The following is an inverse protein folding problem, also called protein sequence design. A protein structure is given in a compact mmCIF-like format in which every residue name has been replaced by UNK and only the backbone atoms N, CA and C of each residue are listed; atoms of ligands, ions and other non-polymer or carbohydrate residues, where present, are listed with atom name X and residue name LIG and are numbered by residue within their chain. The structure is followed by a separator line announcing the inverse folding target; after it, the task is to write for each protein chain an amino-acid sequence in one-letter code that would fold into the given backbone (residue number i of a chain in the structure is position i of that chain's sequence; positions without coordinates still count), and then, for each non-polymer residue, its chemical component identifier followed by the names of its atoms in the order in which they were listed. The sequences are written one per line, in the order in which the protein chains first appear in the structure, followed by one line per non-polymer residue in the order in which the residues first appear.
data_IF_971823768742
#
_entry.id   IF_971823768742
#
_cell.length_a   1.000
_cell.length_b   1.000
_cell.length_c   1.000
_cell.angle_alpha   90.00
_cell.angle_beta   90.00
_cell.angle_gamma   90.00
#
_symmetry.space_group_name_H-M   'P 1'
#
loop_
_entity.id
_entity.type
_entity.pdbx_description
1 polymer ?
#
# COMPACT_ATOMS: atom_id res chain seq x y z
N UNK A 1 -10.93 0.46 -9.75
CA UNK A 1 -11.02 -0.19 -8.16
C UNK A 1 -10.52 -1.33 -8.75
N UNK A 2 -10.27 -2.41 -7.91
CA UNK A 2 -9.22 -3.48 -8.14
C UNK A 2 -10.72 -4.51 -8.30
N UNK A 3 -11.18 -4.42 -7.29
CA UNK A 3 -12.23 -5.62 -7.37
C UNK A 3 -13.78 -5.27 -5.98
N UNK A 4 -14.43 -5.52 -6.62
CA UNK A 4 -15.80 -5.17 -5.81
C UNK A 4 -15.84 -5.97 -4.03
N UNK A 5 -15.66 -6.87 -4.34
CA UNK A 5 -15.57 -7.92 -3.06
C UNK A 5 -14.49 -7.04 -1.97
N UNK A 6 -15.28 -7.51 -0.53
CA UNK A 6 -13.81 -7.02 0.67
C UNK A 6 -12.40 -8.03 0.90
N UNK A 7 -12.41 -9.08 0.18
CA UNK A 7 -11.75 -9.96 0.00
C UNK A 7 -11.47 -11.06 -1.07
N UNK A 8 -10.65 -11.45 -1.47
CA UNK A 8 -10.52 -13.00 -2.44
C UNK A 8 -9.70 -13.55 -1.98
N UNK A 9 -10.08 -14.95 -2.09
CA UNK A 9 -9.06 -16.40 -2.03
C UNK A 9 -8.46 -16.61 -3.55
N UNK A 10 -6.82 -16.48 -3.51
CA UNK A 10 -6.50 -17.17 -4.87
C UNK A 10 -5.74 -18.22 -4.99
N UNK A 11 -5.23 -18.53 -4.55
CA UNK A 11 -4.81 -20.07 -3.87
C UNK A 11 -4.78 -20.87 -2.42
N UNK A 12 -5.25 -22.26 -2.09
CA UNK A 12 -5.09 -22.59 -1.23
C UNK A 12 -3.69 -23.15 -0.71
N UNK A 13 -2.74 -23.05 -1.05
CA UNK A 13 -1.22 -23.71 -1.36
C UNK A 13 -0.27 -22.43 -2.72
N UNK A 14 0.37 -22.12 -1.74
CA UNK A 14 1.86 -21.58 -2.46
C UNK A 14 2.81 -22.40 -2.21
N UNK A 15 4.15 -22.44 -3.18
CA UNK A 15 5.27 -23.10 -3.03
C UNK A 15 6.45 -22.26 -1.90
N UNK A 16 6.02 -21.97 -0.85
CA UNK A 16 6.21 -21.10 0.01
C UNK A 16 7.45 -21.91 1.26
N UNK A 17 7.59 -22.86 1.19
CA UNK A 17 8.47 -23.17 2.01
C UNK A 17 9.90 -22.91 2.40
N UNK A 18 10.68 -22.83 1.74
CA UNK A 18 11.89 -22.49 1.87
C UNK A 18 12.20 -20.73 2.02
N UNK A 19 11.04 -20.24 1.36
CA UNK A 19 10.55 -18.50 1.58
C UNK A 19 10.51 -19.05 3.69
N UNK A 20 9.68 -19.35 3.92
CA UNK A 20 9.12 -19.33 5.79
C UNK A 20 10.15 -19.89 6.56
N UNK A 21 11.24 -21.04 6.26
CA UNK A 21 12.14 -21.33 6.68
C UNK A 21 13.39 -20.86 6.98
N UNK A 22 13.59 -19.54 6.05
CA UNK A 22 14.57 -18.31 5.92
C UNK A 22 14.06 -17.17 6.60
N UNK A 23 12.66 -16.97 6.92
CA UNK A 23 12.09 -16.06 7.87
C UNK A 23 12.19 -16.36 9.36
N UNK A 24 11.73 -17.70 9.69
CA UNK A 24 11.44 -18.38 10.79
C UNK A 24 13.25 -17.89 11.22
N UNK A 25 14.16 -18.04 10.13
CA UNK A 25 15.57 -18.15 11.05
C UNK A 25 15.77 -16.56 10.86
N UNK A 26 15.10 -15.31 11.03
CA UNK A 26 15.41 -14.20 11.66
C UNK A 26 15.12 -14.13 12.78
N UNK A 27 16.15 -12.89 13.11
CA UNK A 27 16.21 -13.08 15.08
C UNK A 27 15.37 -11.77 15.27
N UNK A 28 15.19 -10.95 16.53
CA UNK A 28 14.39 -10.11 16.51
C UNK A 28 15.19 -8.81 16.22
N UNK A 29 16.66 -9.19 16.03
CA UNK A 29 17.59 -7.94 15.41
C UNK A 29 17.62 -7.56 14.20
N UNK A 30 16.78 -8.67 13.31
CA UNK A 30 16.49 -8.37 11.82
C UNK A 30 15.52 -7.43 11.94
N UNK A 31 14.50 -7.61 12.77
CA UNK A 31 13.52 -6.86 12.70
C UNK A 31 13.33 -5.73 13.55
N UNK A 32 14.56 -5.20 13.55
CA UNK A 32 14.58 -3.78 14.98
C UNK A 32 15.02 -3.05 13.47
N UNK A 33 15.68 -3.47 12.54
CA UNK A 33 15.61 -2.16 11.06
C UNK A 33 14.49 -1.86 10.74
N UNK A 34 13.33 -2.30 10.73
CA UNK A 34 12.11 -2.05 10.29
C UNK A 34 11.45 -0.67 10.54
N UNK A 35 10.88 -0.17 9.14
CA UNK A 35 9.96 0.53 9.30
C UNK A 35 8.46 0.29 10.07
N UNK A 36 7.77 0.91 10.96
CA UNK A 36 6.68 0.79 11.51
C UNK A 36 5.90 1.73 11.24
N UNK A 37 4.96 1.73 10.17
CA UNK A 37 3.59 2.76 10.13
C UNK A 37 2.52 3.01 11.16
N UNK A 38 2.82 1.74 12.04
CA UNK A 38 1.42 1.63 12.30
C UNK A 38 1.93 1.59 14.23
N UNK A 39 2.85 1.33 14.64
CA UNK A 39 3.51 1.79 16.03
C UNK A 39 3.68 -0.18 16.67
N UNK A 40 3.21 -0.78 15.52
CA UNK A 40 3.10 -2.16 16.18
C UNK A 40 3.54 -3.19 15.17
N UNK A 41 3.48 -2.54 13.84
CA UNK A 41 4.09 -3.40 12.79
C UNK A 41 5.75 -3.20 12.60
N UNK A 42 6.23 -4.26 12.01
CA UNK A 42 7.82 -4.26 11.34
C UNK A 42 7.74 -4.79 10.11
N UNK A 43 7.97 -3.41 9.09
CA UNK A 43 8.16 -3.86 7.75
C UNK A 43 9.49 -4.43 7.00
N UNK A 44 9.96 -5.59 6.63
CA UNK A 44 10.93 -5.47 6.05
C UNK A 44 10.96 -5.32 4.57
N UNK A 45 11.58 -4.47 3.53
CA UNK A 45 10.86 -4.82 2.11
C UNK A 45 12.56 -5.70 1.76
N UNK A 46 12.07 -6.13 0.43
CA UNK A 46 12.51 -7.15 -0.17
C UNK A 46 12.82 -6.20 -1.96
N UNK A 47 11.63 -6.21 -2.11
CA UNK A 47 11.22 -5.16 -3.28
C UNK A 47 10.49 -3.60 -2.91
N UNK A 48 10.90 -2.62 -2.82
CA UNK A 48 10.65 -1.20 -2.62
C UNK A 48 11.11 -0.24 -3.17
N UNK A 49 10.11 1.05 -3.49
CA UNK A 49 11.04 2.07 -4.38
C UNK A 49 9.92 3.24 -3.14
N UNK A 50 10.83 4.22 -2.15
CA UNK A 50 10.18 5.36 -1.51
C UNK A 50 9.37 6.40 -2.14
N UNK A 51 9.43 6.09 -3.51
CA UNK A 51 9.12 6.98 -4.47
C UNK A 51 7.53 6.61 -4.92
N UNK A 52 7.76 4.84 -4.45
CA UNK A 52 6.15 4.32 -5.06
C UNK A 52 5.98 4.20 -6.10
N UNK A 53 6.89 4.33 -7.31
CA UNK A 53 6.88 4.00 -8.54
C UNK A 53 6.41 2.52 -8.82
N UNK A 54 5.97 2.04 -9.79
CA UNK A 54 5.69 1.10 -10.58
C UNK A 54 6.49 0.20 -11.41
N UNK A 55 7.71 1.05 -11.57
CA UNK A 55 8.60 0.70 -12.63
C UNK A 55 9.62 0.17 -11.85
N UNK A 56 10.57 -0.57 -12.51
CA UNK A 56 11.91 -1.33 -12.06
C UNK A 56 11.94 -1.02 -10.67
N UNK A 57 11.27 -1.98 -9.43
CA UNK A 57 11.33 -2.05 -8.57
C UNK A 57 12.91 -2.39 -8.05
N UNK A 58 13.25 -1.56 -6.73
CA UNK A 58 14.48 -1.62 -6.33
C UNK A 58 14.17 -2.73 -5.51
N UNK A 59 15.57 -3.69 -5.60
CA UNK A 59 15.82 -4.22 -4.64
C UNK A 59 16.80 -3.89 -3.64
N UNK A 60 16.00 -4.29 -1.95
CA UNK A 60 16.61 -3.71 -1.02
C UNK A 60 17.62 -4.94 -0.01
N UNK A 61 18.29 -4.08 0.77
CA UNK A 61 19.71 -4.86 1.41
C UNK A 61 18.93 -7.13 1.79
N UNK A 62 17.84 -7.08 1.92
CA UNK A 62 16.82 -8.12 2.36
C UNK A 62 16.48 -9.29 1.04
N UNK A 63 17.01 -8.56 -0.45
CA UNK A 63 16.88 -8.99 -1.25
C UNK A 63 18.30 -10.06 -1.59
N UNK A 64 19.44 -9.99 -1.04
CA UNK A 64 20.62 -10.13 -1.20
C UNK A 64 20.17 -11.53 -0.69
N UNK A 65 19.92 -11.70 0.11
CA UNK A 65 19.44 -13.45 1.41
C UNK A 65 18.22 -14.16 0.91
N UNK A 66 17.15 -13.34 0.55
CA UNK A 66 16.04 -14.04 0.64
C UNK A 66 15.55 -14.08 -1.34
N UNK A 67 16.20 -13.55 -2.20
CA UNK A 67 16.04 -13.41 -3.51
C UNK A 67 15.55 -14.55 -4.01
N UNK A 68 16.54 -15.21 -3.94
CA UNK A 68 16.60 -16.47 -4.51
C UNK A 68 15.40 -17.33 -3.78
N UNK A 69 15.07 -17.13 -2.84
CA UNK A 69 13.99 -18.18 -2.13
C UNK A 69 12.12 -17.45 -2.13
N UNK A 70 12.26 -16.33 -2.45
CA UNK A 70 10.99 -15.75 -2.74
C UNK A 70 10.81 -15.47 -3.93
N UNK A 71 11.61 -15.40 -5.36
CA UNK A 71 11.46 -16.04 -6.44
C UNK A 71 10.67 -16.77 -7.09
N UNK A 72 10.66 -18.29 -6.54
CA UNK A 72 9.34 -18.94 -6.54
C UNK A 72 8.17 -18.79 -6.29
N UNK A 73 7.87 -17.70 -5.50
CA UNK A 73 6.52 -17.76 -4.85
C UNK A 73 6.59 -15.97 -5.52
N UNK A 74 7.11 -15.22 -6.63
CA UNK A 74 6.99 -14.12 -6.95
C UNK A 74 6.71 -14.67 -8.75
N UNK A 75 7.01 -15.51 -9.19
CA UNK A 75 6.82 -16.49 -10.12
C UNK A 75 5.26 -16.95 -10.12
N UNK A 76 4.97 -17.79 -8.80
CA UNK A 76 3.55 -18.33 -8.74
C UNK A 76 2.47 -17.19 -8.91
N UNK A 77 2.87 -16.09 -7.85
CA UNK A 77 1.77 -14.73 -8.25
C UNK A 77 1.58 -14.49 -9.48
N UNK A 78 2.26 -13.69 -9.81
CA UNK A 78 2.55 -13.73 -11.34
C UNK A 78 2.01 -14.31 -12.67
N UNK A 79 2.07 -15.69 -12.73
CA UNK A 79 1.65 -16.65 -13.57
C UNK A 79 -0.12 -16.55 -13.71
N UNK A 80 -0.71 -15.96 -12.27
CA UNK A 80 -1.82 -15.87 -12.08
C UNK A 80 -2.35 -14.73 -12.30
N UNK A 81 -1.84 -13.76 -13.15
CA UNK A 81 -1.86 -12.26 -13.88
C UNK A 81 -1.59 -12.73 -15.02
N UNK A 82 -2.39 -11.52 -15.80
CA UNK A 82 -2.68 -11.12 -17.43
C UNK A 82 -0.61 -10.78 -17.56
N UNK A 83 -0.64 -11.09 -19.06
CA UNK A 83 0.85 -11.08 -19.46
C UNK A 83 1.37 -9.67 -19.36
N UNK A 84 2.78 -9.62 -18.87
CA UNK A 84 2.80 -7.86 -18.77
C UNK A 84 2.56 -7.46 -17.53
N UNK A 85 2.01 -8.04 -16.95
CA UNK A 85 1.71 -8.00 -14.97
C UNK A 85 3.30 -7.67 -14.16
N UNK A 86 3.50 -7.24 -13.25
CA UNK A 86 4.26 -6.85 -12.99
C UNK A 86 4.54 -6.73 -11.23
N UNK A 87 5.38 -7.77 -10.05
CA UNK A 87 5.28 -6.43 -9.08
C UNK A 87 6.26 -5.46 -8.98
N UNK A 88 5.47 -4.91 -7.94
CA UNK A 88 6.21 -3.58 -7.91
C UNK A 88 6.55 -3.10 -6.43
N UNK A 89 6.00 -4.08 -5.22
CA UNK A 89 6.39 -4.23 -3.91
C UNK A 89 6.38 -5.34 -3.68
N UNK A 90 7.29 -5.84 -2.73
CA UNK A 90 7.64 -7.27 -1.66
C UNK A 90 8.24 -7.01 -0.65
N UNK A 91 7.25 -7.35 0.51
CA UNK A 91 7.64 -7.48 1.83
C UNK A 91 7.45 -8.06 2.72
N UNK A 92 8.09 -8.04 3.59
CA UNK A 92 7.72 -8.75 5.28
C UNK A 92 6.86 -8.15 5.92
N UNK A 93 6.12 -8.64 6.40
CA UNK A 93 5.14 -7.35 7.36
C UNK A 93 4.74 -8.30 8.47
N UNK A 94 5.51 -8.29 10.07
CA UNK A 94 5.13 -8.76 11.17
C UNK A 94 4.17 -7.90 12.19
N UNK A 95 3.22 -8.43 12.69
CA UNK A 95 2.77 -8.06 13.21
C UNK A 95 2.87 -8.95 14.78
N UNK A 96 3.59 -7.89 15.91
CA UNK A 96 4.14 -8.54 16.94
C UNK A 96 2.65 -9.19 17.90
N UNK A 97 3.23 -10.37 19.10
CA UNK A 97 2.21 -10.98 19.47
C UNK A 97 0.96 -9.55 20.30
N UNK A 98 -0.23 -9.84 20.41
CA UNK A 98 -1.00 -9.11 20.55
C UNK A 98 -1.42 -7.60 20.23
N UNK A 99 -0.77 -7.54 19.05
CA UNK A 99 -0.75 -6.25 18.19
C UNK A 99 -1.60 -6.43 16.97
N UNK A 100 -2.53 -5.39 17.34
CA UNK A 100 -3.70 -4.86 16.72
C UNK A 100 -2.78 -3.28 15.61
N UNK A 101 -3.83 -3.53 14.57
CA UNK A 101 -3.81 -2.12 13.28
C UNK A 101 -5.34 -1.86 13.18
N UNK A 102 -5.58 -0.98 13.78
CA UNK A 102 -7.13 -0.03 13.53
C UNK A 102 -7.65 -0.07 12.56
N UNK A 103 -8.90 -0.03 12.14
CA UNK A 103 -9.51 0.02 10.85
C UNK A 103 -8.84 1.05 9.98
N UNK A 104 -8.34 1.33 9.48
CA UNK A 104 -8.27 2.34 7.97
C UNK A 104 -8.02 2.15 6.55
N UNK A 105 -8.43 2.98 5.98
CA UNK A 105 -8.28 2.84 4.38
C UNK A 105 -7.06 3.47 4.32
N UNK A 106 -6.38 2.15 3.21
CA UNK A 106 -4.96 2.44 2.62
C UNK A 106 -4.77 4.20 2.33
N UNK A 107 -3.58 4.75 2.69
CA UNK A 107 -3.84 6.21 1.98
C UNK A 107 -2.43 6.15 1.35
N UNK A 108 -2.36 6.66 -0.46
CA UNK A 108 -1.17 6.26 -1.21
C UNK A 108 -1.92 6.90 -2.52
N UNK A 109 -1.18 7.85 -3.19
CA UNK A 109 -1.41 7.29 -4.72
C UNK A 109 -1.19 6.28 -5.19
N UNK A 110 -0.28 5.54 -4.95
CA UNK A 110 -0.11 3.94 -5.88
C UNK A 110 -1.00 2.79 -5.73
N UNK A 111 -1.80 2.80 -3.94
CA UNK A 111 -2.31 1.88 -3.49
C UNK A 111 -3.54 1.40 -4.58
N UNK A 112 -4.34 2.03 -4.78
CA UNK A 112 -5.71 2.43 -5.72
C UNK A 112 -5.29 1.09 -7.24
N UNK A 113 -3.88 1.22 -7.47
CA UNK A 113 -3.24 0.62 -8.73
C UNK A 113 -2.32 -0.35 -8.68
N UNK A 114 -2.57 -1.04 -7.29
CA UNK A 114 -1.96 -2.48 -7.24
C UNK A 114 -3.11 -3.26 -6.86
N UNK A 115 -2.95 -4.65 -7.32
CA UNK A 115 -3.65 -5.41 -6.48
C UNK A 115 -2.53 -6.17 -5.30
N UNK A 116 -3.04 -5.98 -4.19
CA UNK A 116 -2.29 -6.02 -2.67
C UNK A 116 -2.95 -7.75 -2.42
N UNK A 117 -1.64 -8.46 -2.63
CA UNK A 117 -1.78 -9.98 -2.19
C UNK A 117 -1.12 -10.42 -0.80
N UNK A 118 -1.65 -10.89 -0.05
CA UNK A 118 -1.27 -11.68 0.97
C UNK A 118 -0.99 -12.82 1.38
N UNK A 119 0.05 -13.25 1.37
CA UNK A 119 0.45 -14.71 1.62
C UNK A 119 1.08 -14.84 3.64
N UNK A 120 0.55 -15.66 3.85
CA UNK A 120 0.84 -15.95 5.48
C UNK A 120 1.72 -16.87 5.76
N UNK A 121 2.98 -16.60 5.81
CA UNK A 121 4.36 -17.38 6.39
C UNK A 121 4.38 -17.94 7.79
N UNK A 122 3.40 -16.90 8.52
CA UNK A 122 3.60 -17.56 9.73
C UNK A 122 2.15 -16.64 10.23
N UNK A 123 1.12 -17.43 10.32
CA UNK A 123 -0.72 -17.16 10.94
C UNK A 123 -1.00 -17.85 11.87
N UNK A 124 -1.46 -17.88 12.97
CA UNK A 124 -2.00 -18.85 13.91
C UNK A 124 -3.49 -18.71 13.88
N UNK A 125 -4.12 -19.35 14.47
CA UNK A 125 -5.53 -19.20 14.97
C UNK A 125 -5.72 -18.26 15.84
N UNK A 126 -6.74 -16.96 15.99
CA UNK A 126 -6.73 -14.96 16.41
C UNK A 126 -6.13 -14.32 16.10
N UNK A 127 -5.71 -14.60 14.36
CA UNK A 127 -5.06 -13.60 13.64
C UNK A 127 -6.27 -13.08 13.05
N UNK A 128 -6.90 -12.00 13.72
CA UNK A 128 -8.13 -11.93 12.16
C UNK A 128 -8.08 -10.22 11.80
N UNK A 129 -8.19 -10.44 10.24
CA UNK A 129 -8.48 -8.87 9.49
C UNK A 129 -9.57 -9.10 9.35
N UNK A 130 -10.60 -7.68 9.22
CA UNK A 130 -11.56 -7.16 9.26
C UNK A 130 -11.65 -6.62 7.68
N UNK A 131 -12.17 -6.55 7.06
CA UNK A 131 -11.87 -5.95 5.85
C UNK A 131 -13.82 -5.64 5.06
N UNK A 132 -13.75 -3.99 4.56
CA UNK A 132 -15.05 -4.07 5.05
C UNK A 132 -16.77 -4.36 5.53
N UNK A 133 -15.87 -4.47 6.88
CA UNK A 133 -17.07 -5.01 7.82
C UNK A 133 -16.88 -6.66 7.72
N UNK A 134 -16.34 -7.33 6.78
CA UNK A 134 -16.23 -9.05 6.74
C UNK A 134 -15.19 -9.45 7.78
N UNK A 135 -14.99 -10.22 8.37
CA UNK A 135 -13.76 -11.24 9.03
C UNK A 135 -13.21 -12.25 8.46
N UNK A 136 -12.33 -12.02 8.19
CA UNK A 136 -11.39 -13.20 7.15
C UNK A 136 -10.16 -13.38 8.48
N UNK A 137 -10.20 -14.63 8.67
CA UNK A 137 -8.72 -15.68 9.14
C UNK A 137 -7.75 -16.23 7.63
N UNK A 138 -6.80 -15.57 7.81
CA UNK A 138 -5.82 -16.05 6.49
C UNK A 138 -5.12 -17.44 7.12
N UNK A 139 -5.07 -18.42 6.57
CA UNK A 139 -4.08 -19.48 6.93
C UNK A 139 -2.87 -19.22 5.96
N UNK A 140 -1.72 -19.85 7.22
CA UNK A 140 -0.62 -20.44 6.33
C UNK A 140 -0.79 -20.91 4.76
N UNK A 141 0.34 -20.22 4.18
CA UNK A 141 0.16 -20.72 2.76
C UNK A 141 -0.60 -20.32 1.70
N UNK A 142 -1.75 -20.25 2.25
CA UNK A 142 -3.07 -19.36 0.96
C UNK A 142 -2.79 -18.11 0.55
N UNK A 143 -3.12 -17.60 -0.45
CA UNK A 143 -2.09 -16.07 -1.07
C UNK A 143 -4.13 -15.87 -1.35
N UNK A 144 -3.96 -14.74 -0.15
CA UNK A 144 -5.40 -13.81 -0.33
C UNK A 144 -5.34 -12.33 -0.90
N UNK A 145 -6.27 -11.79 -0.95
CA UNK A 145 -6.10 -10.30 -2.09
C UNK A 145 -6.67 -9.75 -0.86
N UNK A 146 -6.57 -8.52 -0.57
CA UNK A 146 -7.89 -7.60 0.52
C UNK A 146 -7.71 -6.18 -0.43
N UNK A 147 -9.06 -6.12 -0.04
CA UNK A 147 -9.43 -4.55 -0.78
C UNK A 147 -9.21 -3.81 -0.01
N UNK A 148 -7.95 -3.09 0.07
CA UNK A 148 -7.26 -1.98 0.70
C UNK A 148 -7.82 -0.55 0.61
N UNK A 149 -8.73 -0.24 -0.70
CA UNK A 149 -9.07 0.84 -0.15
C UNK A 149 -10.70 0.64 0.41
N UNK A 150 -11.04 -0.43 0.92
CA UNK A 150 -11.96 0.03 1.55
C UNK A 150 -11.46 -0.03 3.32
N UNK A 151 -12.38 0.68 4.32
CA UNK A 151 -11.93 -0.08 5.67
C UNK A 151 -11.32 -1.18 5.82
N UNK A 152 -10.32 -1.11 5.98
CA UNK A 152 -9.69 -2.56 6.74
C UNK A 152 -8.50 -2.31 8.15
N UNK A 153 -8.29 -3.63 9.19
CA UNK A 153 -7.88 -3.50 10.05
C UNK A 153 -7.56 -5.28 10.58
N UNK A 154 -6.61 -5.64 11.31
CA UNK A 154 -6.51 -6.67 11.91
C UNK A 154 -5.74 -6.86 13.36
N UNK A 155 -6.16 -7.62 13.95
CA UNK A 155 -5.95 -7.42 15.25
C UNK A 155 -5.03 -9.20 15.61
N UNK A 156 -4.06 -9.40 16.13
CA UNK A 156 -3.52 -10.60 16.79
C UNK A 156 -3.33 -11.01 17.88
N UNK A 157 -4.60 -11.97 17.97
CA UNK A 157 -4.76 -12.28 19.65
C UNK A 157 -4.16 -13.79 20.01
N UNK A 158 -3.36 -13.95 18.76
CA UNK A 158 -3.10 -15.27 19.24
C UNK A 158 -1.22 -15.54 20.19
N UNK A 159 -0.80 -16.30 20.36
CA UNK A 159 0.21 -15.92 21.52
C UNK A 159 1.48 -16.32 20.49
N UNK A 160 1.44 -15.86 18.94
CA UNK A 160 2.99 -15.90 18.46
C UNK A 160 2.91 -14.69 17.59
N UNK A 161 3.49 -14.06 16.87
CA UNK A 161 4.09 -13.07 16.17
C UNK A 161 3.75 -13.17 14.58
N UNK A 162 2.64 -13.01 13.98
CA UNK A 162 2.18 -12.95 12.84
C UNK A 162 3.28 -12.50 11.63
N UNK A 163 3.36 -13.38 10.57
CA UNK A 163 4.25 -12.83 9.70
C UNK A 163 3.73 -13.00 8.19
N UNK A 164 3.22 -12.44 7.19
CA UNK A 164 3.10 -12.17 5.81
C UNK A 164 3.79 -11.60 5.25
N UNK A 165 4.50 -12.49 3.77
CA UNK A 165 4.70 -11.41 2.70
C UNK A 165 3.82 -10.79 2.00
N UNK A 166 3.50 -10.10 1.80
CA UNK A 166 2.54 -9.12 1.21
C UNK A 166 3.25 -8.55 -0.40
N UNK A 167 2.65 -8.96 -1.36
CA UNK A 167 2.99 -8.46 -2.87
C UNK A 167 2.27 -7.54 -3.68
N UNK A 168 2.79 -6.65 -4.05
CA UNK A 168 1.62 -5.67 -5.17
C UNK A 168 2.15 -5.95 -6.00
N UNK A 169 0.76 -6.06 -7.48
CA UNK A 169 0.76 -6.34 -8.67
C UNK A 169 0.36 -5.37 -9.10
N UNK A 170 1.36 -4.70 -10.67
CA UNK A 170 0.36 -3.93 -11.09
C UNK A 170 0.70 -4.94 -12.48
N UNK A 171 -0.96 -4.66 -12.90
CA UNK A 171 -1.39 -5.20 -14.30
C UNK A 171 -1.28 -3.72 -15.21
N UNK A 172 -1.39 -4.08 -16.63
CA UNK A 172 -1.46 -3.13 -17.75
C UNK A 172 -2.76 -2.58 -17.63
N UNK A 173 -3.75 -2.84 -17.27
CA UNK A 173 -4.75 -2.05 -17.08
C UNK A 173 -4.80 -1.15 -15.90
N UNK A 174 -3.74 -1.49 -14.78
CA UNK A 174 -4.30 -0.39 -14.02
C UNK A 174 -2.81 0.23 -14.14
N UNK A 175 -1.96 -0.20 -14.84
CA UNK A 175 -0.78 1.15 -15.28
C UNK A 175 -1.27 1.85 -16.44
N UNK A 176 -2.31 2.32 -16.72
CA UNK A 176 -2.87 2.63 -18.04
C UNK A 176 -3.48 3.81 -17.15
N UNK A 177 -4.48 3.13 -16.34
CA UNK A 177 -5.52 4.08 -15.28
C UNK A 177 -4.31 4.72 -14.20
N UNK A 178 -3.59 4.55 -13.82
CA UNK A 178 -2.60 4.97 -13.16
C UNK A 178 -2.03 6.42 -14.14
N UNK A 179 -1.84 6.29 -15.24
CA UNK A 179 -1.02 7.43 -16.01
C UNK A 179 -1.93 8.30 -16.29
N UNK A 180 -3.20 7.86 -16.65
CA UNK A 180 -4.56 8.73 -17.02
C UNK A 180 -4.47 9.56 -15.83
N UNK A 181 -4.39 9.12 -14.49
CA UNK A 181 -4.81 9.51 -13.36
C UNK A 181 -3.91 10.45 -12.85
N UNK A 182 -2.34 10.18 -12.81
CA UNK A 182 -1.10 11.26 -12.66
C UNK A 182 -1.20 12.14 -13.39
N UNK A 183 -1.81 12.35 -14.59
CA UNK A 183 -1.87 13.56 -15.91
C UNK A 183 -2.63 13.87 -15.38
N UNK A 184 -3.53 13.72 -14.73
CA UNK A 184 -4.91 14.53 -13.97
C UNK A 184 -4.84 15.16 -12.77
N UNK A 185 -3.19 15.01 -12.28
CA UNK A 185 -3.60 15.52 -10.70
C UNK A 185 -2.39 16.01 -10.58
N UNK A 186 -1.08 16.14 -11.12
CA UNK A 186 0.40 16.77 -11.08
C UNK A 186 0.19 18.05 -12.33
N UNK A 187 0.78 19.14 -12.00
CA UNK A 187 1.33 20.04 -12.77
C UNK A 187 0.83 19.79 -14.18
N UNK A 188 -0.17 20.04 -15.23
CA UNK A 188 -0.52 19.75 -16.11
C UNK A 188 0.19 19.71 -17.19
N UNK A 189 0.96 21.04 -17.56
CA UNK A 189 2.11 21.38 -17.63
C UNK A 189 3.32 20.67 -17.93
N UNK A 190 3.62 19.98 -16.83
CA UNK A 190 4.75 18.70 -16.91
C UNK A 190 4.48 17.49 -18.12
N UNK A 191 3.17 16.99 -17.40
CA UNK A 191 2.71 15.48 -17.89
C UNK A 191 2.22 15.90 -19.08
N UNK A 192 1.49 16.82 -19.70
CA UNK A 192 1.66 17.41 -21.41
C UNK A 192 2.74 17.21 -22.48
N UNK A 193 3.35 18.00 -21.23
CA UNK A 193 5.19 18.10 -22.37
C UNK A 193 5.49 16.47 -22.55
N UNK A 194 5.38 15.75 -21.61
CA UNK A 194 5.74 14.44 -21.58
C UNK A 194 4.90 13.35 -22.09
N UNK A 195 3.58 13.15 -21.76
CA UNK A 195 2.72 12.19 -23.21
C UNK A 195 2.70 13.09 -24.65
N UNK A 196 3.17 13.93 -24.43
CA UNK A 196 2.57 14.48 -26.40
C UNK A 196 4.48 14.60 -26.68
N UNK A 197 5.47 14.74 -25.63
CA UNK A 197 6.79 13.84 -26.46
C UNK A 197 6.73 12.71 -26.60
N UNK A 198 6.48 11.41 -25.45
CA UNK A 198 6.17 9.92 -25.69
C UNK A 198 4.66 9.71 -26.73
N UNK A 199 4.08 10.77 -27.34
CA UNK A 199 3.17 10.41 -28.75
C UNK A 199 3.73 10.87 -30.08
N UNK A 200 4.29 12.22 -29.40
CA UNK A 200 5.31 12.23 -31.07
C UNK A 200 6.48 11.05 -31.30
N UNK A 201 7.09 10.69 -30.14
CA UNK A 201 8.16 9.63 -30.85
C UNK A 201 7.47 8.45 -31.23
N UNK A 202 6.27 8.30 -31.27
CA UNK A 202 5.52 7.09 -31.83
C UNK A 202 5.01 7.20 -32.83
N UNK A 203 5.23 8.67 -33.22
CA UNK A 203 4.82 9.42 -34.59
C UNK A 203 3.38 9.58 -34.77
N UNK A 204 2.65 9.44 -33.27
CA UNK A 204 0.97 9.71 -33.15
C UNK A 204 0.17 10.89 -32.95
N UNK A 205 1.24 11.97 -32.93
CA UNK A 205 0.96 13.17 -32.74
C UNK A 205 2.07 13.90 -33.54
N UNK A 206 1.04 15.38 -33.91
CA UNK A 206 1.86 16.49 -34.89
C UNK A 206 2.09 17.48 -33.73
N UNK A 207 3.35 18.20 -33.87
CA UNK A 207 3.56 19.50 -33.43
C UNK A 207 2.54 20.34 -33.19
N UNK A 208 1.96 20.37 -34.10
CA UNK A 208 0.66 21.78 -34.54
C UNK A 208 -0.77 21.25 -33.18
N UNK A 209 -0.96 19.71 -33.62
CA UNK A 209 -2.04 19.35 -32.59
C UNK A 209 -1.89 19.47 -31.34
N UNK A 210 -0.48 18.93 -30.62
CA UNK A 210 0.89 19.12 -29.36
C UNK A 210 -0.41 20.53 -28.96
N UNK A 211 0.19 21.63 -29.25
CA UNK A 211 0.20 23.26 -29.49
C UNK A 211 -1.07 23.60 -28.80
N UNK A 212 -1.95 22.93 -29.53
CA UNK A 212 -3.67 23.11 -29.39
C UNK A 212 -4.12 22.45 -28.00
N UNK A 213 -3.80 21.23 -27.69
CA UNK A 213 -3.95 20.73 -26.90
C UNK A 213 -3.17 21.09 -25.73
N UNK A 214 -1.82 21.57 -25.55
CA UNK A 214 -1.37 22.37 -24.14
C UNK A 214 -2.15 24.23 -24.09
N UNK A 215 -2.86 24.76 -25.07
CA UNK A 215 -3.30 25.54 -24.70
C UNK A 215 -4.98 25.10 -24.37
N UNK A 216 -5.55 24.63 -25.15
CA UNK A 216 -6.67 24.09 -24.18
C UNK A 216 -6.68 23.54 -23.03
N UNK A 217 -5.82 22.74 -22.91
CA UNK A 217 -5.88 22.04 -20.84
C UNK A 217 -5.50 23.22 -19.84
N UNK A 218 -4.35 24.68 -20.15
CA UNK A 218 -4.11 25.81 -19.70
C UNK A 218 -5.39 25.93 -19.81
N UNK A 219 -6.13 26.22 -20.40
CA UNK A 219 -7.58 27.64 -20.28
C UNK A 219 -8.46 26.51 -18.96
N UNK A 220 -8.25 25.66 -19.40
CA UNK A 220 -9.39 24.16 -17.95
C UNK A 220 -8.22 24.67 -16.79
N UNK A 221 -7.50 24.24 -16.53
CA UNK A 221 -6.58 25.07 -15.26
C UNK A 221 -6.97 26.21 -15.00
N UNK A 222 -6.85 27.16 -15.81
CA UNK A 222 -6.92 28.72 -15.07
C UNK A 222 -8.08 29.23 -14.41
N UNK A 223 -9.53 28.26 -15.38
CA UNK A 223 -10.81 28.31 -14.70
C UNK A 223 -11.14 27.27 -13.34
N UNK A 224 -10.14 26.55 -13.27
CA UNK A 224 -10.40 25.37 -12.27
C UNK A 224 -9.76 26.40 -11.34
N UNK A 225 -8.66 27.24 -10.97
CA UNK A 225 -7.99 27.95 -10.21
C UNK A 225 -8.80 29.14 -9.95
N UNK A 226 -9.61 29.72 -10.57
CA UNK A 226 -10.42 30.75 -10.30
C UNK A 226 -11.57 30.05 -9.74
N UNK A 227 -12.40 29.09 -9.58
CA UNK A 227 -13.50 28.52 -9.00
C UNK A 227 -13.56 27.94 -8.03
N UNK A 228 -11.90 27.85 -7.52
CA UNK A 228 -11.40 26.74 -6.28
C UNK A 228 -10.49 28.12 -5.40
N UNK A 229 -10.33 29.27 -5.47
CA UNK A 229 -9.83 29.94 -4.98
C UNK A 229 -10.80 30.88 -4.03
N UNK A 230 -11.79 30.80 -4.47
CA UNK A 230 -13.21 31.34 -3.62
C UNK A 230 -13.73 30.36 -2.70
N UNK A 231 -13.24 29.46 -2.59
CA UNK A 231 -13.65 28.57 -1.65
C UNK A 231 -12.96 28.39 -0.35
N UNK A 232 -12.18 29.23 0.05
CA UNK A 232 -11.13 29.16 0.89
C UNK A 232 -11.19 29.96 2.29
N UNK A 233 -12.18 30.59 2.30
CA UNK A 233 -12.59 31.24 3.89
C UNK A 233 -13.96 30.88 4.99
N UNK A 234 -14.19 29.67 4.70
CA UNK A 234 -14.56 28.60 5.77
C UNK A 234 -13.53 27.41 6.47
N UNK A 235 -13.08 28.14 7.47
CA UNK A 235 -12.28 27.04 8.54
C UNK A 235 -13.23 26.97 9.85
N UNK A 236 -14.21 25.81 10.13
CA UNK A 236 -15.13 25.57 11.17
C UNK A 236 -13.90 25.61 12.63
N UNK A 237 -14.16 26.29 13.39
CA UNK A 237 -13.50 26.45 14.70
C UNK A 237 -13.00 25.21 15.40
N UNK A 238 -12.21 25.10 15.84
CA UNK A 238 -11.74 24.24 16.43
C UNK A 238 -12.16 24.31 18.39
N UNK A 239 -12.80 23.23 18.76
CA UNK A 239 -13.41 23.09 20.05
C UNK A 239 -12.20 23.32 21.27
N UNK A 240 -12.99 24.22 22.16
CA UNK A 240 -11.97 24.04 22.77
C UNK A 240 -11.38 23.06 23.85
N UNK A 241 -9.86 23.41 24.26
CA UNK A 241 -9.39 21.70 25.34
C UNK A 241 -10.61 21.83 26.79
N UNK A 242 -10.99 20.46 26.78
CA UNK A 242 -11.68 20.72 27.83
C UNK A 242 -10.61 21.09 29.56
N UNK A 243 -11.05 21.24 30.51
CA UNK A 243 -10.71 22.15 32.05
C UNK A 243 -9.86 21.16 32.52
N UNK A 244 -8.43 21.43 33.02
CA UNK A 244 -7.66 20.59 33.65
C UNK A 244 -8.20 20.36 35.04
N UNK A 245 -8.42 19.03 35.47
CA UNK A 245 -8.81 18.77 36.74
C UNK A 245 -8.00 19.07 37.81
N UNK A 246 -7.52 19.98 38.82
CA UNK A 246 -6.72 19.99 40.05
C UNK A 246 -6.58 19.01 40.38
N UNK A 247 -5.16 18.10 40.55
CA UNK A 247 -4.84 17.08 41.44
C UNK A 247 -5.29 17.63 42.66
N UNK A 248 -6.28 17.26 43.46
CA UNK A 248 -6.00 16.85 45.51
C UNK A 248 -5.42 15.46 45.35
N UNK A 249 -4.35 15.74 46.17
CA UNK A 249 -3.33 15.01 46.88
C UNK A 249 -4.58 15.24 48.37
N UNK A 250 -4.55 14.10 49.29
CA UNK A 250 -5.31 14.27 50.89
C UNK A 250 -4.24 14.39 51.30
N UNK A 251 -4.48 14.93 52.01
CA UNK A 251 -3.50 15.84 53.31
C UNK A 251 -3.59 14.42 54.21
N UNK A 252 -2.92 14.32 54.98
CA UNK A 252 -3.09 13.26 56.24
C UNK A 252 -2.81 14.50 57.54
N UNK A 253 -3.78 13.81 58.47
CA UNK A 253 -3.83 14.24 59.68
C UNK A 253 -4.81 12.86 60.20
N UNK A 254 -4.09 11.84 61.19
CA UNK A 254 -3.53 12.73 62.55
C UNK A 254 -4.42 12.59 63.48
N UNK A 255 -5.14 11.34 64.07
CA UNK A 255 -5.10 10.93 65.70
C UNK A 255 -5.08 9.88 66.13
#
# INVERSE_FOLDING_TARGET
MNFEQSYRLWARQVPMTALRDRVLALTDEDWMESTDPHGQTQTLPILFDDDYRHDGPSPRALYETLGAVVEPVHRFVLERFPSGSRIVRSMLVRLCIGGSIPQHVDRGFSMPYVHRLHLPLVSRLGVTFTVGGESLGMREGELWEINNVRHHGVENTSGHARVHLIVDVSTPELEEIRTRDLVRFHEPLTIVANLSTWEMMQGRLSGKLLIERLESLIGEITRWQEQHSQRSSYAPAEPEPPPMVADRSPAGHGD
#
